data_IF_097691759516
#
_entry.id   IF_097691759516
#
_cell.length_a   1.000
_cell.length_b   1.000
_cell.length_c   1.000
_cell.angle_alpha   90.00
_cell.angle_beta   90.00
_cell.angle_gamma   90.00
#
_symmetry.space_group_name_H-M   'P 1'
#
loop_
_entity.id
_entity.type
_entity.pdbx_description
1 polymer ?
#
# COMPACT_ATOMS: atom_id res chain seq x y z
N UNK A 1 23.85 -0.44 13.39
CA UNK A 1 22.60 -0.76 12.62
C UNK A 1 23.11 -1.50 11.31
N UNK A 2 22.92 -2.85 11.47
CA UNK A 2 23.73 -3.61 10.63
C UNK A 2 22.99 -4.11 9.21
N UNK A 3 23.40 -4.40 8.46
CA UNK A 3 22.76 -4.47 6.88
C UNK A 3 21.81 -5.88 7.08
N UNK A 4 21.88 -6.70 7.64
CA UNK A 4 21.40 -7.71 8.58
C UNK A 4 19.63 -7.07 8.93
N UNK A 5 19.80 -6.41 9.76
CA UNK A 5 18.24 -5.71 10.31
C UNK A 5 17.57 -4.90 8.97
N UNK A 6 18.20 -4.18 8.10
CA UNK A 6 17.23 -4.15 7.03
C UNK A 6 16.69 -5.33 5.89
N UNK A 7 17.85 -5.85 5.57
CA UNK A 7 17.31 -6.73 5.14
C UNK A 7 16.30 -7.81 5.60
N UNK A 8 16.06 -8.09 6.80
CA UNK A 8 15.03 -8.86 7.35
C UNK A 8 13.90 -7.86 7.04
N UNK A 9 13.62 -6.79 6.85
CA UNK A 9 12.32 -5.95 6.52
C UNK A 9 12.22 -5.64 5.18
N UNK A 10 12.94 -6.01 4.40
CA UNK A 10 12.64 -6.03 2.91
C UNK A 10 11.84 -7.50 2.27
N UNK A 11 10.78 -7.06 1.16
CA UNK A 11 10.23 -7.45 0.41
C UNK A 11 10.73 -8.92 -0.02
N UNK A 12 11.84 -8.43 -0.54
CA UNK A 12 13.08 -9.26 -1.95
C UNK A 12 14.54 -9.30 -1.12
N UNK A 13 15.14 -10.33 -0.94
CA UNK A 13 16.74 -10.41 -0.76
C UNK A 13 17.73 -9.18 -1.40
N UNK A 14 18.31 -8.68 -0.28
CA UNK A 14 19.17 -7.77 -0.16
C UNK A 14 20.07 -7.58 -1.96
N UNK A 15 20.49 -9.37 -2.37
CA UNK A 15 21.23 -9.53 -3.63
C UNK A 15 20.56 -9.56 -4.71
N UNK A 16 19.03 -9.21 -4.63
CA UNK A 16 18.25 -9.10 -5.84
C UNK A 16 17.05 -7.55 -5.79
N UNK A 17 17.63 -6.33 -4.98
CA UNK A 17 16.69 -5.47 -4.63
C UNK A 17 16.85 -4.59 -5.84
N UNK A 18 15.97 -4.38 -6.69
CA UNK A 18 16.41 -2.87 -7.52
C UNK A 18 15.33 -2.25 -6.56
N UNK A 19 16.56 -1.04 -6.50
CA UNK A 19 15.62 0.74 -5.87
C UNK A 19 15.55 1.40 -6.96
N UNK A 20 16.10 1.45 -7.42
CA UNK A 20 15.67 2.58 -9.07
C UNK A 20 15.02 2.27 -10.19
N UNK A 21 14.59 1.63 -10.03
CA UNK A 21 13.49 1.13 -11.09
C UNK A 21 11.87 2.58 -11.39
N UNK A 22 12.49 2.64 -12.75
CA UNK A 22 11.52 4.13 -13.06
C UNK A 22 10.21 3.16 -13.61
N UNK A 23 9.18 3.92 -13.85
CA UNK A 23 7.48 3.37 -14.07
C UNK A 23 7.26 2.70 -14.87
N UNK A 24 7.98 2.88 -15.92
CA UNK A 24 8.02 2.15 -17.42
C UNK A 24 9.26 1.07 -16.87
N UNK A 25 10.57 1.27 -16.41
CA UNK A 25 10.86 0.05 -16.17
C UNK A 25 10.09 -1.86 -15.40
N UNK A 26 9.08 -1.09 -14.50
CA UNK A 26 8.18 -1.84 -13.23
C UNK A 26 6.76 -2.06 -14.71
N UNK A 27 6.75 -1.79 -15.79
CA UNK A 27 5.61 -2.17 -16.85
C UNK A 27 6.05 -3.13 -17.55
N UNK A 28 8.20 -3.00 -18.48
CA UNK A 28 8.53 -3.68 -19.07
C UNK A 28 8.95 -5.33 -17.86
N UNK A 29 8.85 -5.24 -16.54
CA UNK A 29 9.09 -6.37 -16.07
C UNK A 29 7.73 -7.21 -15.38
N UNK A 30 6.69 -5.79 -15.58
CA UNK A 30 5.73 -7.03 -15.30
C UNK A 30 4.78 -7.42 -16.60
N UNK A 31 5.12 -6.74 -17.56
CA UNK A 31 4.72 -7.85 -19.13
C UNK A 31 5.97 -9.09 -19.30
N UNK A 32 6.79 -8.62 -19.16
CA UNK A 32 7.99 -9.91 -19.10
C UNK A 32 7.16 -10.88 -18.25
N UNK A 33 7.31 -10.70 -17.03
CA UNK A 33 7.01 -11.52 -16.02
C UNK A 33 5.11 -12.23 -16.06
N UNK A 34 4.52 -12.21 -16.30
CA UNK A 34 3.23 -12.56 -17.18
C UNK A 34 3.79 -13.14 -18.34
N UNK A 35 3.82 -12.76 -19.11
CA UNK A 35 4.23 -13.54 -20.38
C UNK A 35 5.12 -15.10 -19.93
N UNK A 36 6.22 -14.87 -18.97
CA UNK A 36 7.03 -16.43 -18.18
C UNK A 36 5.98 -17.03 -17.54
N UNK A 37 4.57 -15.92 -17.07
CA UNK A 37 4.17 -16.79 -16.22
C UNK A 37 3.34 -17.63 -16.80
N UNK A 38 2.38 -17.52 -18.44
CA UNK A 38 1.46 -17.88 -19.55
C UNK A 38 2.35 -18.93 -20.37
N UNK A 39 3.84 -18.80 -20.75
CA UNK A 39 4.77 -19.81 -21.36
C UNK A 39 4.61 -21.35 -19.42
N UNK A 40 4.82 -20.69 -18.71
CA UNK A 40 5.05 -21.90 -18.02
C UNK A 40 3.45 -22.58 -17.77
N UNK A 41 2.94 -21.46 -17.23
CA UNK A 41 1.31 -22.64 -17.37
C UNK A 41 1.08 -23.25 -18.91
N UNK A 42 1.54 -23.03 -19.84
CA UNK A 42 1.37 -23.34 -21.32
C UNK A 42 1.87 -24.88 -21.08
N UNK A 43 3.40 -24.86 -20.94
CA UNK A 43 4.03 -25.77 -20.48
C UNK A 43 3.40 -27.15 -19.35
N UNK A 44 2.70 -26.47 -18.45
CA UNK A 44 1.99 -27.55 -17.82
C UNK A 44 0.87 -28.49 -18.16
N UNK A 45 0.41 -29.79 -17.53
CA UNK A 45 -1.00 -30.05 -18.54
C UNK A 45 -1.90 -29.62 -17.99
N UNK A 46 -2.26 -28.94 -16.84
CA UNK A 46 -3.06 -28.20 -16.12
C UNK A 46 -2.75 -27.22 -15.22
N UNK A 47 -4.06 -26.42 -14.71
CA UNK A 47 -3.62 -24.77 -14.12
C UNK A 47 -3.31 -25.74 -12.13
N UNK A 48 -3.48 -26.71 -11.65
CA UNK A 48 -3.59 -27.29 -10.41
C UNK A 48 -1.47 -27.73 -10.53
N UNK A 49 -1.10 -28.45 -11.48
CA UNK A 49 0.25 -29.05 -11.82
C UNK A 49 1.16 -27.58 -11.61
N UNK A 50 0.46 -26.62 -12.49
CA UNK A 50 1.05 -25.19 -12.99
C UNK A 50 1.48 -24.26 -11.44
N UNK A 51 0.47 -24.30 -10.61
CA UNK A 51 0.18 -23.65 -9.24
C UNK A 51 1.45 -23.00 -8.70
N UNK A 52 2.19 -24.38 -8.11
CA UNK A 52 3.03 -24.47 -7.07
C UNK A 52 4.32 -23.83 -7.39
N UNK A 53 5.00 -23.93 -8.70
CA UNK A 53 6.00 -23.20 -9.52
C UNK A 53 5.40 -21.94 -9.58
N UNK A 54 4.08 -20.91 -10.04
CA UNK A 54 4.13 -19.99 -10.29
C UNK A 54 3.64 -19.25 -8.83
N UNK A 55 3.06 -19.66 -8.03
CA UNK A 55 3.69 -19.62 -6.29
C UNK A 55 4.89 -18.83 -5.93
N UNK A 56 5.93 -19.87 -6.32
CA UNK A 56 7.33 -19.60 -6.06
C UNK A 56 7.85 -18.83 -6.72
N UNK A 57 7.62 -18.60 -8.00
CA UNK A 57 8.25 -17.22 -8.65
C UNK A 57 7.54 -15.65 -8.28
N UNK A 58 5.93 -16.02 -7.76
CA UNK A 58 5.65 -14.72 -7.07
C UNK A 58 6.50 -14.53 -5.99
N UNK A 59 6.60 -15.70 -4.94
CA UNK A 59 7.52 -14.84 -4.00
C UNK A 59 8.58 -14.68 -3.93
N UNK A 60 9.69 -15.22 -5.02
CA UNK A 60 10.48 -14.58 -5.52
C UNK A 60 11.02 -12.94 -5.93
N UNK A 61 9.54 -12.72 -6.25
CA UNK A 61 9.41 -11.30 -6.67
C UNK A 61 8.96 -9.97 -5.34
N UNK A 62 9.00 -11.27 -4.01
CA UNK A 62 8.42 -10.69 -2.78
C UNK A 62 7.04 -10.17 -2.83
N UNK A 63 6.02 -10.85 -3.27
CA UNK A 63 4.81 -10.57 -3.54
C UNK A 63 4.23 -12.24 -3.11
N UNK A 64 3.06 -11.99 -2.10
CA UNK A 64 2.80 -12.85 -1.33
C UNK A 64 1.19 -13.70 -2.31
N UNK A 65 1.60 -14.90 -2.70
CA UNK A 65 0.42 -15.74 -3.25
C UNK A 65 -0.70 -15.58 -2.37
N UNK A 66 -1.53 -16.17 -3.28
CA UNK A 66 -2.97 -16.03 -2.66
C UNK A 66 -3.64 -17.26 -1.54
N UNK A 67 -2.77 -18.31 -1.60
CA UNK A 67 -2.96 -18.93 -0.34
C UNK A 67 -4.30 -19.65 -0.51
N UNK A 68 -5.42 -19.86 -1.90
CA UNK A 68 -6.21 -20.59 -1.84
C UNK A 68 -7.21 -19.18 -1.23
N UNK A 69 -7.24 -18.11 -1.64
CA UNK A 69 -8.37 -17.16 -1.88
C UNK A 69 -9.28 -17.10 -2.63
N UNK A 70 -8.72 -18.04 -4.12
CA UNK A 70 -9.53 -17.69 -5.22
C UNK A 70 -9.25 -19.33 -6.14
N UNK A 71 -10.31 -19.77 -6.58
CA UNK A 71 -9.94 -20.75 -7.21
C UNK A 71 -8.76 -20.85 -8.44
N UNK A 72 -8.14 -22.41 -8.58
CA UNK A 72 -6.73 -22.51 -8.71
C UNK A 72 -7.05 -21.91 -10.54
N UNK A 73 -7.99 -21.29 -11.27
CA UNK A 73 -8.09 -20.91 -12.71
C UNK A 73 -7.61 -19.53 -12.64
N UNK A 74 -8.50 -18.97 -11.49
CA UNK A 74 -8.69 -17.68 -11.15
C UNK A 74 -7.21 -17.03 -10.89
N UNK A 75 -6.47 -17.43 -10.00
CA UNK A 75 -5.60 -17.63 -9.38
C UNK A 75 -4.01 -17.78 -10.77
N UNK A 76 -4.23 -18.39 -11.26
CA UNK A 76 -3.42 -18.51 -12.46
C UNK A 76 -3.60 -17.76 -13.60
N UNK A 77 -4.74 -16.98 -14.19
CA UNK A 77 -5.25 -15.86 -14.36
C UNK A 77 -4.82 -15.05 -14.39
N UNK A 78 -4.59 -14.39 -13.07
CA UNK A 78 -3.98 -13.34 -12.55
C UNK A 78 -2.53 -12.89 -12.21
N UNK A 79 -1.47 -14.38 -12.46
CA UNK A 79 -0.27 -14.91 -12.50
C UNK A 79 0.33 -14.52 -14.07
N UNK A 80 -0.74 -14.66 -14.56
CA UNK A 80 -0.75 -14.27 -16.18
C UNK A 80 -1.11 -12.84 -16.52
N UNK A 81 -1.22 -11.53 -15.73
CA UNK A 81 -1.86 -10.45 -16.30
C UNK A 81 -0.94 -9.54 -15.79
N UNK A 82 -0.02 -8.83 -16.77
CA UNK A 82 0.61 -7.72 -16.42
C UNK A 82 0.26 -6.64 -15.45
N UNK A 83 -1.27 -6.50 -15.35
CA UNK A 83 -1.57 -5.32 -14.73
C UNK A 83 -1.76 -5.34 -13.22
N UNK A 84 -1.69 -7.18 -12.85
CA UNK A 84 -1.41 -7.52 -11.69
C UNK A 84 -0.26 -7.62 -11.04
N UNK A 85 0.97 -7.96 -12.34
CA UNK A 85 2.40 -8.04 -11.54
C UNK A 85 2.63 -6.10 -11.29
N UNK A 86 2.49 -5.39 -12.53
CA UNK A 86 2.44 -4.17 -12.14
C UNK A 86 2.17 -3.45 -10.49
N UNK A 87 0.81 -3.58 -9.98
CA UNK A 87 0.47 -3.49 -8.88
C UNK A 87 1.30 -3.69 -7.64
N UNK A 88 1.34 -5.27 -7.95
CA UNK A 88 2.47 -5.68 -7.35
C UNK A 88 3.88 -5.19 -6.77
N UNK A 89 4.96 -5.36 -7.50
CA UNK A 89 5.86 -4.66 -7.71
C UNK A 89 6.31 -3.63 -7.43
N UNK A 90 5.13 -2.14 -8.20
CA UNK A 90 5.18 -1.05 -7.78
C UNK A 90 4.84 -0.97 -6.04
N UNK A 91 3.87 -1.81 -4.99
CA UNK A 91 4.02 -1.82 -4.07
C UNK A 91 5.13 -1.98 -3.19
N UNK A 92 6.01 -3.46 -3.64
CA UNK A 92 6.97 -4.10 -3.12
C UNK A 92 8.17 -3.07 -3.41
N UNK A 93 8.23 -2.21 -4.59
CA UNK A 93 9.48 -1.41 -4.50
C UNK A 93 9.31 0.03 -3.66
N UNK A 94 8.53 0.75 -3.46
CA UNK A 94 7.89 1.58 -2.89
C UNK A 94 8.26 1.14 -1.33
N UNK A 95 7.87 -0.04 -0.83
CA UNK A 95 7.86 -0.93 0.38
C UNK A 95 9.54 -0.60 0.40
N UNK A 96 9.90 -1.24 -0.40
CA UNK A 96 11.96 -1.38 0.17
C UNK A 96 12.55 -0.21 -0.19
N UNK A 97 12.51 0.90 -1.09
CA UNK A 97 12.39 1.41 -0.83
C UNK A 97 12.39 2.70 0.52
N UNK A 98 10.85 2.84 0.58
CA UNK A 98 10.92 3.22 2.13
C UNK A 98 11.49 2.59 3.21
N UNK A 99 11.50 1.58 3.28
CA UNK A 99 11.92 0.91 4.56
C UNK A 99 13.82 1.11 4.37
N UNK A 100 14.76 1.41 3.56
CA UNK A 100 15.57 1.21 3.08
C UNK A 100 16.16 2.95 3.75
N UNK A 101 15.03 4.09 3.29
CA UNK A 101 15.39 5.39 3.92
C UNK A 101 15.18 5.86 5.10
N UNK A 102 14.17 5.13 5.35
CA UNK A 102 13.48 4.70 6.98
C UNK A 102 14.45 4.17 7.92
N UNK A 103 15.31 3.07 7.29
CA UNK A 103 16.84 2.45 8.12
C UNK A 103 17.63 3.46 8.11
N UNK A 104 17.76 4.58 6.82
CA UNK A 104 18.98 5.04 6.71
C UNK A 104 18.84 6.68 7.17
N UNK A 105 17.38 6.99 8.16
CA UNK A 105 17.04 7.69 8.93
C UNK A 105 16.82 9.13 7.91
N UNK A 106 16.15 8.85 6.97
CA UNK A 106 16.19 9.99 6.19
C UNK A 106 14.36 10.72 6.00
N UNK A 107 14.15 9.65 7.01
CA UNK A 107 12.52 9.99 6.95
C UNK A 107 12.09 9.97 9.10
N UNK A 108 12.31 11.98 9.09
CA UNK A 108 12.38 12.16 10.29
C UNK A 108 11.77 13.63 9.94
N UNK A 109 11.64 14.32 11.37
CA UNK A 109 11.19 15.38 11.27
C UNK A 109 11.74 16.97 10.44
N UNK A 110 13.34 16.24 10.57
CA UNK A 110 14.39 17.23 10.08
C UNK A 110 14.51 17.04 8.85
N UNK A 111 14.46 15.93 7.72
CA UNK A 111 14.51 15.87 7.29
C UNK A 111 13.35 15.43 6.05
N UNK A 112 12.31 14.81 6.31
CA UNK A 112 11.59 14.37 5.51
C UNK A 112 10.58 13.73 6.62
N UNK A 113 9.07 14.28 7.00
CA UNK A 113 8.54 14.40 8.34
C UNK A 113 7.73 13.00 8.45
N UNK A 114 7.01 12.98 6.66
CA UNK A 114 5.83 11.65 6.68
C UNK A 114 6.46 10.47 5.83
N UNK A 115 7.20 10.61 4.74
CA UNK A 115 7.42 9.58 3.87
C UNK A 115 9.22 10.29 2.96
N UNK A 116 9.27 9.08 2.42
CA UNK A 116 10.75 9.74 1.91
C UNK A 116 10.73 10.50 0.68
N UNK A 117 11.77 11.33 0.31
CA UNK A 117 11.65 12.12 -0.67
C UNK A 117 11.17 11.26 -2.45
N UNK A 118 11.63 10.16 -2.28
CA UNK A 118 11.43 9.59 -3.77
C UNK A 118 9.91 9.31 -3.80
N UNK A 119 9.35 8.56 -2.47
CA UNK A 119 8.04 8.81 -2.31
C UNK A 119 6.87 9.45 -2.72
N UNK A 120 7.25 10.91 -2.24
CA UNK A 120 6.67 11.96 -2.36
C UNK A 120 6.46 12.23 -3.78
N UNK A 121 7.61 12.55 -4.43
CA UNK A 121 7.75 12.56 -5.48
C UNK A 121 7.21 11.53 -6.67
N UNK A 122 6.99 10.38 -6.25
CA UNK A 122 6.17 9.02 -7.13
C UNK A 122 4.89 9.07 -6.94
N UNK A 123 4.78 9.72 -5.88
CA UNK A 123 2.79 10.05 -5.15
C UNK A 123 2.11 11.22 -6.19
N UNK A 124 3.01 12.10 -5.66
CA UNK A 124 2.73 12.96 -6.89
C UNK A 124 2.52 12.82 -8.19
N UNK A 125 3.43 12.29 -9.06
CA UNK A 125 3.34 11.91 -10.31
C UNK A 125 2.55 11.28 -10.63
N UNK A 126 2.35 9.77 -9.68
CA UNK A 126 1.18 9.17 -9.61
C UNK A 126 -0.31 10.10 -9.86
N UNK A 127 -0.52 10.89 -9.08
CA UNK A 127 -1.58 12.19 -8.93
C UNK A 127 -1.78 12.78 -9.94
N UNK A 128 -0.67 12.92 -10.61
CA UNK A 128 -0.86 14.06 -12.40
C UNK A 128 -1.25 13.11 -12.85
N UNK A 129 -1.07 11.52 -12.98
CA UNK A 129 -0.96 10.87 -14.31
C UNK A 129 -2.68 10.76 -13.84
N UNK A 130 -3.00 10.32 -12.73
CA UNK A 130 -4.80 9.99 -12.67
C UNK A 130 -5.68 10.58 -12.98
N UNK A 131 -5.09 11.86 -12.54
CA UNK A 131 -6.00 13.26 -12.74
C UNK A 131 -6.27 13.45 -14.32
N UNK A 132 -5.09 13.63 -15.14
CA UNK A 132 -4.97 13.22 -16.84
C UNK A 132 -5.75 12.45 -17.29
N UNK A 133 -5.55 11.40 -16.79
CA UNK A 133 -6.52 9.71 -17.02
C UNK A 133 -8.12 10.20 -16.79
N UNK A 134 -8.35 10.54 -15.90
CA UNK A 134 -10.15 10.63 -15.80
C UNK A 134 -10.67 12.04 -16.84
N UNK A 135 -9.50 13.48 -16.66
CA UNK A 135 -10.18 14.26 -17.19
C UNK A 135 -10.19 13.88 -18.52
N UNK A 136 -9.12 13.06 -19.39
CA UNK A 136 -9.21 13.05 -20.69
C UNK A 136 -10.08 11.33 -21.40
N UNK A 137 -10.50 11.01 -19.74
CA UNK A 137 -11.88 9.77 -20.14
C UNK A 137 -13.50 10.35 -20.78
N UNK A 138 -14.11 10.03 -21.27
CA UNK A 138 -15.51 10.48 -21.46
C UNK A 138 -16.42 9.16 -21.08
N UNK A 139 -17.58 9.53 -20.19
CA UNK A 139 -18.36 8.53 -20.06
C UNK A 139 -19.79 9.14 -20.87
N UNK A 140 -20.22 8.43 -21.11
CA UNK A 140 -21.43 8.68 -21.70
C UNK A 140 -22.78 8.13 -21.11
N UNK A 141 -24.01 7.74 -21.06
CA UNK A 141 -25.56 7.79 -20.41
C UNK A 141 -26.26 7.17 -21.57
N UNK A 142 -27.00 6.50 -21.18
CA UNK A 142 -28.07 6.16 -22.37
C UNK A 142 -28.83 7.45 -22.83
N UNK A 143 -28.71 8.72 -21.75
CA UNK A 143 -29.80 9.64 -22.27
C UNK A 143 -28.72 10.50 -23.24
N UNK A 144 -27.43 9.96 -23.62
CA UNK A 144 -26.68 11.05 -24.58
C UNK A 144 -25.76 11.98 -23.69
N UNK A 145 -25.82 12.04 -22.09
CA UNK A 145 -25.05 13.01 -21.54
C UNK A 145 -24.23 12.50 -21.55
N UNK A 146 -22.87 13.25 -21.72
CA UNK A 146 -21.59 12.77 -21.60
C UNK A 146 -20.99 13.72 -20.68
N UNK A 147 -20.19 13.03 -19.83
CA UNK A 147 -19.11 13.91 -18.98
C UNK A 147 -17.77 13.34 -18.27
N UNK A 148 -16.33 14.08 -18.62
CA UNK A 148 -15.20 13.22 -17.30
C UNK A 148 -15.49 12.52 -16.99
N UNK A 149 -14.84 11.75 -16.42
CA UNK A 149 -14.70 11.11 -15.27
C UNK A 149 -14.64 11.77 -14.32
N UNK A 150 -13.45 12.33 -14.35
CA UNK A 150 -12.55 13.72 -13.15
C UNK A 150 -14.12 14.23 -12.91
N UNK A 151 -14.90 14.89 -13.55
CA UNK A 151 -16.15 15.39 -13.08
C UNK A 151 -17.46 14.51 -12.65
N UNK A 152 -17.23 13.71 -12.94
CA UNK A 152 -18.24 12.24 -12.05
C UNK A 152 -17.71 12.25 -10.55
N UNK A 153 -16.28 12.28 -10.57
CA UNK A 153 -15.35 11.88 -9.28
C UNK A 153 -16.07 12.87 -8.15
N UNK A 154 -16.03 14.27 -8.60
CA UNK A 154 -16.45 14.83 -8.23
C UNK A 154 -17.34 15.80 -7.42
N UNK A 155 -18.53 14.71 -7.81
CA UNK A 155 -20.17 15.34 -7.24
C UNK A 155 -20.49 14.21 -6.15
N UNK A 156 -19.54 13.41 -5.82
CA UNK A 156 -19.97 12.24 -5.03
C UNK A 156 -18.64 12.42 -3.79
N UNK A 157 -18.92 11.29 -2.48
CA UNK A 157 -17.58 10.91 -1.37
C UNK A 157 -16.47 10.63 -2.22
N UNK A 158 -16.27 10.40 -3.66
CA UNK A 158 -14.58 10.50 -3.81
C UNK A 158 -14.18 11.73 -4.04
N UNK A 159 -14.66 12.84 -3.94
CA UNK A 159 -14.16 13.77 -3.65
C UNK A 159 -14.10 14.10 -1.84
N UNK A 160 -12.73 14.79 -1.61
CA UNK A 160 -12.34 14.64 0.26
C UNK A 160 -13.36 15.40 0.86
N UNK A 161 -13.35 16.62 0.21
CA UNK A 161 -14.52 17.50 0.66
C UNK A 161 -16.16 17.43 1.09
N UNK A 162 -16.66 16.84 -0.22
CA UNK A 162 -17.96 16.27 0.25
C UNK A 162 -17.83 14.69 1.45
N UNK A 163 -16.45 14.12 1.48
CA UNK A 163 -16.74 12.66 2.38
C UNK A 163 -16.21 13.37 3.55
N UNK A 164 -15.46 14.34 3.75
CA UNK A 164 -15.41 15.15 4.85
C UNK A 164 -16.75 15.61 5.59
N UNK A 165 -17.71 16.17 4.96
CA UNK A 165 -18.77 16.76 5.24
C UNK A 165 -19.76 15.90 5.61
N UNK A 166 -19.62 14.61 4.67
CA UNK A 166 -20.88 13.56 5.03
C UNK A 166 -19.85 13.06 6.31
N UNK A 167 -18.68 12.74 6.74
CA UNK A 167 -18.25 12.15 7.97
C UNK A 167 -18.63 13.11 8.99
N UNK A 168 -18.90 14.17 8.94
CA UNK A 168 -19.13 15.56 10.08
C UNK A 168 -20.46 15.32 10.61
N UNK A 169 -21.20 15.06 9.73
CA UNK A 169 -22.74 15.05 9.66
C UNK A 169 -22.60 13.93 10.73
N UNK A 170 -22.26 12.80 10.20
CA UNK A 170 -22.45 11.53 10.88
C UNK A 170 -21.77 11.38 12.33
N UNK A 171 -20.49 12.31 12.25
CA UNK A 171 -20.24 12.05 13.83
C UNK A 171 -20.96 13.50 14.88
N UNK A 172 -21.54 14.00 14.00
CA UNK A 172 -22.41 15.03 14.65
C UNK A 172 -23.53 14.08 15.16
N UNK A 173 -24.37 13.41 14.81
CA UNK A 173 -25.42 12.67 14.70
C UNK A 173 -25.44 12.04 16.03
N UNK A 174 -24.05 10.97 15.87
CA UNK A 174 -23.73 10.21 17.58
C UNK A 174 -23.59 11.16 18.57
N UNK A 175 -22.81 12.45 18.54
CA UNK A 175 -22.43 13.26 19.24
C UNK A 175 -24.22 13.58 20.16
N UNK A 176 -25.51 14.17 18.99
CA UNK A 176 -26.34 14.26 19.95
C UNK A 176 -27.12 12.91 20.48
N UNK A 177 -26.95 11.83 19.94
CA UNK A 177 -27.61 10.58 20.57
C UNK A 177 -26.91 10.68 21.39
N UNK A 178 -25.20 10.29 21.58
CA UNK A 178 -24.72 10.44 23.24
C UNK A 178 -25.20 11.16 24.39
N UNK A 179 -25.52 12.52 23.97
CA UNK A 179 -25.81 13.94 24.93
C UNK A 179 -27.54 13.02 25.47
N UNK A 180 -28.38 12.98 24.46
CA UNK A 180 -29.76 12.23 24.86
C UNK A 180 -29.44 10.90 25.74
N UNK A 181 -28.91 9.96 25.51
CA UNK A 181 -28.28 9.07 26.39
C UNK A 181 -27.70 9.23 27.47
N UNK A 182 -27.41 10.38 28.06
CA UNK A 182 -26.32 10.99 28.97
C UNK A 182 -25.14 10.71 28.93
N UNK A 183 -24.73 10.00 27.91
CA UNK A 183 -22.77 9.51 27.93
C UNK A 183 -22.08 10.34 28.09
N UNK A 184 -20.55 9.97 28.68
CA UNK A 184 -19.68 11.14 28.27
C UNK A 184 -18.56 10.47 27.63
N UNK A 185 -18.68 11.50 26.78
CA UNK A 185 -17.33 11.61 26.36
C UNK A 185 -15.48 11.32 26.38
N UNK A 186 -15.39 10.27 25.95
CA UNK A 186 -14.04 10.06 26.34
C UNK A 186 -12.75 9.89 25.13
N UNK A 187 -11.77 10.47 24.65
CA UNK A 187 -10.66 10.72 23.76
C UNK A 187 -8.92 10.00 24.29
N UNK A 188 -8.95 8.79 23.86
CA UNK A 188 -8.43 8.05 24.03
C UNK A 188 -7.08 8.26 22.91
N UNK A 189 -5.66 8.65 22.76
CA UNK A 189 -4.69 8.12 22.06
C UNK A 189 -3.49 7.53 22.45
N UNK A 190 -3.90 6.05 21.17
CA UNK A 190 -3.02 5.42 21.80
C UNK A 190 -1.81 5.26 20.52
N UNK A 191 -0.24 5.55 21.01
CA UNK A 191 1.09 5.82 20.40
C UNK A 191 1.70 4.25 20.41
N UNK A 192 2.91 4.21 19.08
CA UNK A 192 3.52 3.03 19.47
C UNK A 192 4.71 3.62 20.34
N UNK A 193 4.86 2.41 20.73
CA UNK A 193 6.35 2.40 21.98
C UNK A 193 7.20 3.00 21.50
N UNK A 194 8.26 3.41 22.42
CA UNK A 194 9.64 4.00 21.77
C UNK A 194 10.33 3.04 21.01
N UNK A 195 10.28 1.70 20.92
CA UNK A 195 11.06 0.73 20.21
C UNK A 195 10.03 0.65 18.60
N UNK A 196 9.22 1.02 18.26
CA UNK A 196 8.68 1.61 17.09
C UNK A 196 9.58 2.58 16.49
N UNK A 197 10.16 3.47 17.01
CA UNK A 197 10.41 5.28 16.74
C UNK A 197 11.78 5.07 16.19
N UNK A 198 12.04 5.25 14.70
CA UNK A 198 13.59 5.17 14.43
C UNK A 198 14.45 6.64 15.39
N UNK A 199 14.00 7.59 15.53
CA UNK A 199 14.64 8.64 15.80
C UNK A 199 13.81 9.68 17.13
N UNK A 200 14.48 10.30 18.17
CA UNK A 200 14.04 11.19 18.47
C UNK A 200 13.51 12.67 17.76
N UNK A 201 12.03 12.82 17.74
CA UNK A 201 11.14 14.24 16.83
C UNK A 201 12.24 15.22 16.89
N UNK A 202 12.41 15.43 18.24
CA UNK A 202 12.92 17.02 18.01
C UNK A 202 14.56 17.19 17.35
N UNK A 203 15.22 16.02 17.81
CA UNK A 203 16.72 15.98 17.36
C UNK A 203 17.34 15.65 15.96
N UNK A 204 16.28 14.47 16.15
CA UNK A 204 16.40 13.32 14.80
C UNK A 204 17.64 12.17 15.08
N UNK A 205 18.14 12.47 16.04
CA UNK A 205 18.95 11.78 16.56
C UNK A 205 18.43 10.27 16.80
N UNK A 206 19.68 9.00 16.47
CA UNK A 206 19.05 7.84 16.55
C UNK A 206 18.30 7.71 18.00
N UNK A 207 17.02 6.69 18.07
CA UNK A 207 16.86 6.16 19.16
C UNK A 207 17.50 4.79 19.40
N UNK A 208 18.38 5.32 20.72
CA UNK A 208 19.06 3.51 20.91
C UNK A 208 18.08 2.28 21.48
N UNK A 209 16.51 2.88 21.53
CA UNK A 209 15.56 1.66 21.99
C UNK A 209 15.12 1.22 20.81
N UNK A 210 14.95 1.19 19.41
CA UNK A 210 14.45 1.76 17.99
C UNK A 210 14.84 -0.23 17.62
N UNK A 211 14.08 -0.74 17.49
CA UNK A 211 14.59 -2.39 17.55
C UNK A 211 14.40 -2.99 15.37
N UNK A 212 14.66 -1.59 14.76
CA UNK A 212 14.14 -1.88 13.35
C UNK A 212 13.24 -1.76 13.03
N UNK A 213 11.66 -1.81 13.61
CA UNK A 213 10.58 -2.34 13.10
C UNK A 213 10.32 -0.92 11.83
N UNK A 214 9.63 -1.21 11.44
CA UNK A 214 8.69 -0.43 9.98
C UNK A 214 7.41 0.52 10.37
N UNK A 215 6.95 1.33 9.95
CA UNK A 215 5.88 1.81 9.82
C UNK A 215 4.83 0.62 10.06
N UNK A 216 4.88 -0.51 9.05
CA UNK A 216 4.18 -1.57 8.95
C UNK A 216 3.52 -2.69 9.93
N UNK A 217 4.78 -2.54 10.33
CA UNK A 217 5.05 -2.94 12.30
C UNK A 217 4.34 -2.24 13.54
N UNK A 218 4.31 -0.85 13.49
CA UNK A 218 3.71 -0.09 13.68
C UNK A 218 2.08 -0.52 13.46
N UNK A 219 1.76 -0.11 12.22
CA UNK A 219 0.68 -0.14 11.81
C UNK A 219 -0.46 -1.41 12.59
N UNK A 220 0.40 -2.80 12.37
CA UNK A 220 0.13 -3.94 12.86
C UNK A 220 -0.01 -4.15 14.18
N UNK A 221 0.93 -3.53 14.86
CA UNK A 221 0.60 -3.29 16.62
C UNK A 221 -0.59 -2.77 17.24
N UNK A 222 -0.77 -1.60 16.51
CA UNK A 222 -1.89 -0.75 16.84
C UNK A 222 -2.98 -1.16 16.08
N UNK A 223 -3.32 -2.20 15.22
CA UNK A 223 -4.52 -3.04 14.99
C UNK A 223 -4.93 -4.00 15.97
N UNK A 224 -3.86 -4.96 16.97
CA UNK A 224 -3.63 -5.70 17.94
C UNK A 224 -4.24 -5.35 19.15
N UNK A 225 -3.52 -3.81 19.49
CA UNK A 225 -4.22 -3.56 20.41
C UNK A 225 -5.93 -2.57 20.31
N UNK A 226 -6.09 -2.23 19.17
CA UNK A 226 -7.74 -2.22 18.45
C UNK A 226 -8.47 -3.27 18.97
N UNK A 227 -8.01 -4.72 18.82
CA UNK A 227 -8.87 -6.13 18.24
C UNK A 227 -9.22 -6.56 19.71
N UNK A 228 -8.11 -6.13 20.52
CA UNK A 228 -8.17 -6.54 22.25
C UNK A 228 -9.08 -5.58 23.08
N UNK A 229 -9.12 -4.02 22.61
CA UNK A 229 -9.96 -3.11 23.09
C UNK A 229 -11.58 -3.57 22.62
N UNK A 230 -11.69 -4.19 21.58
CA UNK A 230 -13.36 -4.67 21.14
C UNK A 230 -13.56 -6.06 21.24
N UNK A 231 -12.39 -6.97 21.74
CA UNK A 231 -12.72 -8.33 21.86
C UNK A 231 -13.82 -8.18 24.00
N UNK A 232 -14.67 -8.51 23.78
CA UNK A 232 -15.97 -8.78 25.09
C UNK A 232 -15.35 -10.20 25.67
#
# INVERSE_FOLDING_TARGET
MTTNTIAKNLSTPLSKIELNLSEEDLRVKAKELAETMLARRRGCMNDERALPYLRELVERQGLKPYGGQYSVQGEVARYSHKNWWLRGLRKVLRRNIETVLHHLNQVNKQKSLYCSQPTLIARQNQRAYQMAYLENTIATNELGQSFSLLELSQKGVSDPKIRKGELMVRARGFEDLANELGHVATFLTFTCPSKYHRSYSKTGHANPKWDGYTPLDGQSYLNEVWVLMRSN
#
